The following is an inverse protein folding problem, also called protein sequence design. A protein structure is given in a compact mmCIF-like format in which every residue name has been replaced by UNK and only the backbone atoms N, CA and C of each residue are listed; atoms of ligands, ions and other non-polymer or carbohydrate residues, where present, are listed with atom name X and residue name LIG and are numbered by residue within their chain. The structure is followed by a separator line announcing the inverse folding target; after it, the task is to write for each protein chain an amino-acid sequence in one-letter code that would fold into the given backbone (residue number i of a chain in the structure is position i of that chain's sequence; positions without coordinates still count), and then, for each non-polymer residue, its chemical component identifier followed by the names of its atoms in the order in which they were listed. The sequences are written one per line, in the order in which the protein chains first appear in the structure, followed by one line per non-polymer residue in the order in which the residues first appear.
data_IF_186969678888
#
_entry.id   IF_186969678888
#
_cell.length_a   1.000
_cell.length_b   1.000
_cell.length_c   1.000
_cell.angle_alpha   90.00
_cell.angle_beta   90.00
_cell.angle_gamma   90.00
#
_symmetry.space_group_name_H-M   'P 1'
#
loop_
_entity.id
_entity.type
_entity.pdbx_description
1 polymer ?
#
# COMPACT_ATOMS: atom_id res chain seq x y z
N UNK A 1 15.70 4.27 7.07
CA UNK A 1 14.82 3.83 6.40
C UNK A 1 13.52 3.96 7.13
N UNK A 2 12.27 4.71 6.39
CA UNK A 2 11.27 3.91 7.15
C UNK A 2 10.18 3.67 6.31
N UNK A 3 9.87 2.36 6.02
CA UNK A 3 8.56 1.89 5.28
C UNK A 3 7.38 2.00 5.27
N UNK A 4 6.44 2.96 5.23
CA UNK A 4 5.49 3.03 6.09
C UNK A 4 3.99 2.60 4.77
N UNK A 5 3.37 1.46 5.83
CA UNK A 5 2.53 0.59 5.25
C UNK A 5 3.09 -0.25 5.06
N UNK A 6 3.93 -1.17 5.27
CA UNK A 6 5.16 -2.24 4.85
C UNK A 6 4.48 -3.50 5.08
N UNK A 7 2.80 -3.40 4.78
CA UNK A 7 2.18 -5.11 4.38
C UNK A 7 2.30 -5.73 5.33
N UNK A 8 2.89 -7.26 5.23
CA UNK A 8 3.48 -7.93 5.77
C UNK A 8 4.83 -8.05 6.12
N UNK A 9 5.93 -6.90 5.83
CA UNK A 9 7.06 -6.62 5.82
C UNK A 9 8.20 -7.53 4.62
N UNK A 10 7.73 -7.46 3.49
CA UNK A 10 8.09 -8.68 2.45
C UNK A 10 9.71 -7.51 2.12
N UNK A 11 9.50 -6.20 1.73
CA UNK A 11 9.90 -5.21 1.42
C UNK A 11 11.27 -4.82 2.53
N UNK A 12 10.58 -4.49 3.97
CA UNK A 12 11.27 -4.67 4.79
C UNK A 12 12.24 -6.15 5.18
N UNK A 13 12.25 -6.55 5.41
CA UNK A 13 12.81 -8.08 4.93
C UNK A 13 14.04 -8.03 3.87
N UNK A 14 14.01 -7.81 2.54
CA UNK A 14 14.81 -7.95 1.37
C UNK A 14 15.29 -6.21 1.68
N UNK A 15 15.22 -5.55 2.04
CA UNK A 15 16.11 -4.16 2.44
C UNK A 15 17.04 -4.24 3.80
N UNK A 16 15.97 -5.30 4.85
CA UNK A 16 16.97 -5.58 5.88
C UNK A 16 18.22 -6.36 5.23
N UNK A 17 17.66 -7.74 4.42
CA UNK A 17 18.92 -8.80 4.14
C UNK A 17 19.71 -7.67 3.33
N UNK A 18 19.55 -6.95 2.45
CA UNK A 18 20.58 -6.49 2.11
C UNK A 18 21.52 -5.18 2.76
N UNK A 19 20.88 -5.25 4.22
CA UNK A 19 22.37 -4.33 4.83
C UNK A 19 21.59 -2.82 5.04
N UNK A 20 20.43 -2.47 4.79
CA UNK A 20 19.74 -1.39 5.43
C UNK A 20 19.37 -1.62 6.49
N UNK A 21 18.97 -0.30 7.11
CA UNK A 21 18.61 -0.16 8.54
C UNK A 21 16.76 0.59 8.19
N UNK A 22 15.87 -0.49 8.63
CA UNK A 22 14.60 0.18 7.77
C UNK A 22 13.91 0.03 9.11
N UNK A 23 12.95 1.12 9.58
CA UNK A 23 11.66 1.15 10.60
C UNK A 23 10.70 0.67 9.43
N UNK A 24 9.75 0.31 10.22
CA UNK A 24 7.88 0.21 9.47
C UNK A 24 6.74 0.60 10.37
N UNK A 25 6.41 1.50 9.78
CA UNK A 25 5.11 1.64 10.33
C UNK A 25 3.57 1.23 10.31
N UNK A 26 2.54 0.52 10.62
CA UNK A 26 1.68 0.22 9.90
C UNK A 26 0.26 0.64 11.06
N UNK A 27 -0.41 0.25 10.48
CA UNK A 27 -1.83 0.70 11.58
C UNK A 27 -2.23 -0.82 12.10
N UNK A 28 -1.95 -1.69 11.38
CA UNK A 28 -2.40 -3.21 11.43
C UNK A 28 -1.78 -3.82 12.44
N UNK A 29 -2.74 -4.42 13.49
CA UNK A 29 -1.67 -5.36 14.64
C UNK A 29 -1.39 -6.63 13.89
N UNK A 30 -2.41 -7.18 12.83
CA UNK A 30 -2.50 -8.49 12.46
C UNK A 30 -1.18 -8.61 11.44
N UNK A 31 -0.82 -7.70 10.77
CA UNK A 31 0.24 -7.93 9.65
C UNK A 31 1.20 -7.17 10.49
N UNK A 32 1.42 -6.20 11.49
CA UNK A 32 3.02 -6.10 12.45
C UNK A 32 3.18 -7.34 13.21
N UNK A 33 2.05 -8.25 13.26
CA UNK A 33 2.57 -9.85 14.04
C UNK A 33 3.35 -10.75 13.29
N UNK A 34 2.59 -10.65 11.83
CA UNK A 34 3.80 -11.26 10.69
C UNK A 34 4.92 -10.60 10.51
N UNK A 35 5.25 -9.03 10.23
CA UNK A 35 6.43 -8.81 10.10
C UNK A 35 7.15 -9.24 11.42
N UNK A 36 6.85 -8.73 12.57
CA UNK A 36 7.78 -9.28 13.56
C UNK A 36 8.00 -10.68 13.27
N UNK A 37 7.57 -11.66 13.03
CA UNK A 37 7.69 -13.13 13.18
C UNK A 37 9.23 -12.89 11.63
N UNK A 38 8.66 -12.52 10.73
CA UNK A 38 9.72 -12.55 9.62
C UNK A 38 11.34 -11.57 10.10
N UNK A 39 10.78 -10.60 10.93
CA UNK A 39 11.73 -10.39 11.24
C UNK A 39 12.87 -11.19 12.29
N UNK A 40 12.44 -11.55 12.80
CA UNK A 40 12.78 -12.65 13.55
C UNK A 40 13.77 -13.52 13.06
N UNK A 41 13.45 -13.78 11.57
CA UNK A 41 14.23 -14.84 11.07
C UNK A 41 15.72 -14.15 10.69
N UNK A 42 15.42 -13.16 10.34
CA UNK A 42 16.70 -11.76 10.11
C UNK A 42 17.90 -11.86 11.58
N UNK A 43 18.87 -12.54 10.85
CA UNK A 43 19.75 -12.11 12.34
C UNK A 43 20.47 -10.83 11.83
N UNK A 44 20.83 -9.97 13.09
CA UNK A 44 21.01 -8.91 13.24
C UNK A 44 20.08 -7.55 12.63
N UNK A 45 18.99 -7.98 12.62
CA UNK A 45 17.43 -7.09 12.79
C UNK A 45 17.23 -5.99 13.55
N UNK A 46 17.59 -4.70 13.62
CA UNK A 46 17.68 -3.83 14.82
C UNK A 46 16.39 -2.65 14.26
N UNK A 47 15.57 -3.05 13.28
CA UNK A 47 14.36 -2.67 13.15
C UNK A 47 13.47 -2.49 13.85
N UNK A 48 12.90 -1.07 14.31
CA UNK A 48 11.69 -0.84 14.73
C UNK A 48 10.35 -0.52 14.31
N UNK A 49 9.22 -1.18 14.64
CA UNK A 49 8.06 -1.71 14.57
C UNK A 49 6.86 -0.96 14.91
N UNK A 50 6.10 0.23 14.44
CA UNK A 50 5.30 0.98 14.85
C UNK A 50 3.76 0.30 14.63
N UNK A 51 3.32 -0.05 15.16
CA UNK A 51 1.68 -0.15 14.88
C UNK A 51 1.14 1.08 15.62
N UNK A 52 1.21 2.05 14.59
CA UNK A 52 0.31 3.72 14.34
C UNK A 52 0.05 3.73 12.90
N UNK A 53 -0.71 4.53 12.27
CA UNK A 53 -1.04 5.75 11.41
C UNK A 53 -0.15 6.29 11.07
N UNK A 54 0.45 6.49 9.87
CA UNK A 54 1.13 7.38 9.34
C UNK A 54 0.80 8.81 9.91
N UNK A 55 -0.11 9.59 10.15
CA UNK A 55 -0.79 10.87 10.53
C UNK A 55 -0.40 10.75 11.29
N UNK A 56 -0.46 10.06 12.65
CA UNK A 56 -0.34 9.60 14.40
C UNK A 56 1.14 9.05 14.29
N UNK A 57 2.26 9.03 13.11
CA UNK A 57 3.52 8.45 13.74
C UNK A 57 3.94 9.57 14.29
N UNK A 58 5.40 9.44 15.94
CA UNK A 58 5.73 10.01 16.44
C UNK A 58 6.66 10.75 16.12
N UNK A 59 6.28 11.84 15.34
CA UNK A 59 7.47 12.68 14.73
C UNK A 59 8.25 13.53 15.89
N UNK A 60 7.90 13.74 16.61
CA UNK A 60 8.74 14.86 17.78
C UNK A 60 9.84 13.59 18.12
N UNK A 61 9.74 12.61 18.01
CA UNK A 61 11.02 12.10 18.27
C UNK A 61 12.01 11.57 17.29
N UNK A 62 11.33 11.65 15.78
CA UNK A 62 12.13 11.50 14.63
C UNK A 62 12.61 12.66 13.97
N UNK A 63 12.38 13.85 14.50
CA UNK A 63 12.48 14.72 13.47
C UNK A 63 14.18 14.77 12.72
N UNK A 64 14.13 14.97 11.39
CA UNK A 64 14.92 14.81 10.81
C UNK A 64 16.00 13.00 10.81
N UNK A 65 15.24 12.45 11.12
CA UNK A 65 15.82 11.33 11.81
C UNK A 65 16.01 9.76 10.05
N UNK A 66 15.10 10.30 9.29
CA UNK A 66 14.92 9.23 8.26
C UNK A 66 15.80 9.51 7.00
N UNK A 67 16.66 8.98 6.42
CA UNK A 67 17.30 9.27 4.79
C UNK A 67 16.45 9.05 3.74
N UNK A 68 15.69 8.06 3.91
CA UNK A 68 14.12 7.45 3.01
C UNK A 68 13.17 6.88 3.74
N UNK A 69 12.25 7.51 3.08
CA UNK A 69 11.12 7.14 3.44
C UNK A 69 9.78 6.55 1.98
N UNK A 70 9.94 5.73 2.69
CA UNK A 70 9.29 4.57 1.15
C UNK A 70 7.89 4.22 1.45
N UNK A 71 6.81 4.91 0.61
CA UNK A 71 5.51 4.35 0.77
C UNK A 71 5.29 3.14 -0.97
N UNK A 72 5.31 1.90 -0.49
CA UNK A 72 5.19 1.19 -1.52
C UNK A 72 2.85 0.51 -1.36
N UNK A 73 2.32 1.06 -2.59
CA UNK A 73 1.09 0.87 -2.15
C UNK A 73 0.43 1.54 -0.64
N UNK A 74 1.09 2.66 -0.21
CA UNK A 74 -0.05 3.12 0.72
C UNK A 74 0.33 4.57 0.97
N UNK A 75 0.69 5.27 -0.49
CA UNK A 75 0.51 6.86 -0.52
C UNK A 75 -1.02 7.12 -0.34
N UNK A 76 -1.55 6.68 -1.04
CA UNK A 76 -2.94 6.57 -1.60
C UNK A 76 -3.91 6.62 -0.03
N UNK A 77 -3.06 6.01 1.13
CA UNK A 77 -4.18 6.29 2.35
C UNK A 77 -3.99 7.09 3.36
N UNK A 78 -3.14 8.18 3.07
CA UNK A 78 -2.85 9.44 3.38
C UNK A 78 -3.34 11.19 2.33
N UNK A 79 -4.12 11.52 3.28
CA UNK A 79 -4.14 12.89 2.06
C UNK A 79 -2.81 13.37 1.73
N UNK A 80 -2.76 13.84 0.52
CA UNK A 80 -0.99 14.20 0.68
C UNK A 80 -0.72 15.16 0.81
N UNK A 81 -1.26 16.61 1.44
CA UNK A 81 -0.47 17.76 2.25
C UNK A 81 -0.05 17.17 4.02
N UNK A 82 -1.34 16.44 4.19
CA UNK A 82 -0.72 15.35 5.03
C UNK A 82 0.30 14.89 5.57
N UNK A 83 0.91 13.94 4.02
CA UNK A 83 1.59 12.64 3.86
C UNK A 83 2.93 13.67 4.05
N UNK A 84 3.11 14.61 2.87
CA UNK A 84 4.30 15.32 2.63
C UNK A 84 4.72 16.26 4.01
N UNK A 85 3.35 16.67 4.39
CA UNK A 85 4.39 17.47 5.73
C UNK A 85 4.77 16.79 7.10
N UNK A 86 4.04 15.54 7.09
CA UNK A 86 4.96 14.86 7.89
C UNK A 86 6.06 14.21 7.32
N UNK A 87 5.95 14.35 6.18
CA UNK A 87 7.61 13.63 5.55
C UNK A 87 8.50 14.27 5.39
N UNK A 88 8.10 15.79 5.41
CA UNK A 88 9.13 16.81 5.48
C UNK A 88 9.86 17.40 7.01
N UNK A 89 9.29 16.78 8.18
CA UNK A 89 9.95 16.96 9.48
C UNK A 89 10.45 15.32 9.81
N UNK A 90 10.36 14.23 8.74
CA UNK A 90 10.69 12.81 9.45
C UNK A 90 11.60 13.35 8.70
N UNK A 91 12.06 13.34 7.76
CA UNK A 91 13.10 13.44 6.66
C UNK A 91 14.74 14.22 6.92
N UNK A 92 15.58 13.62 6.95
CA UNK A 92 16.94 14.41 7.37
C UNK A 92 17.22 15.17 6.17
N UNK A 93 17.71 16.62 5.79
CA UNK A 93 17.95 17.62 4.58
C UNK A 93 18.74 16.74 3.47
N UNK A 94 17.95 16.92 2.26
CA UNK A 94 18.33 16.02 1.45
C UNK A 94 17.86 14.81 1.53
N UNK A 95 17.35 14.02 2.10
CA UNK A 95 16.53 13.04 2.20
C UNK A 95 15.68 12.81 1.08
N UNK A 96 15.06 11.67 1.23
CA UNK A 96 14.09 10.90 -0.25
C UNK A 96 13.16 10.29 0.24
N UNK A 97 12.12 10.41 -0.87
CA UNK A 97 10.72 9.81 -0.74
C UNK A 97 10.97 8.59 -1.82
N UNK A 98 10.63 7.53 -1.10
CA UNK A 98 9.94 6.79 -2.86
C UNK A 98 8.40 6.52 -2.54
N UNK A 99 7.97 6.59 -3.92
CA UNK A 99 6.22 6.34 -4.02
C UNK A 99 6.70 5.39 -5.32
N UNK A 100 6.02 4.22 -4.93
CA UNK A 100 5.61 2.83 -5.76
C UNK A 100 3.46 2.83 -5.30
N UNK A 101 3.24 3.28 -6.16
CA UNK A 101 1.68 3.65 -6.69
C UNK A 101 1.05 3.81 -7.64
N UNK A 102 -0.77 3.63 -7.09
CA UNK A 102 -1.45 3.81 -8.31
C UNK A 102 -2.15 4.91 -8.33
N UNK A 103 -2.06 5.83 -9.41
CA UNK A 103 -2.85 7.24 -9.52
C UNK A 103 -3.81 7.12 -10.34
N UNK A 104 -4.75 8.21 -10.24
CA UNK A 104 -6.03 8.28 -11.22
C UNK A 104 -5.95 9.12 -12.50
N UNK A 105 -5.75 9.13 -13.71
CA UNK A 105 -5.62 9.97 -14.71
C UNK A 105 -6.74 10.98 -14.41
N UNK A 106 -6.50 12.30 -15.43
CA UNK A 106 -7.63 13.21 -15.34
C UNK A 106 -9.24 12.32 -15.70
N UNK A 107 -9.09 11.75 -16.70
CA UNK A 107 -10.70 10.98 -17.61
C UNK A 107 -10.90 10.37 -16.30
N UNK A 108 -10.33 9.74 -15.76
CA UNK A 108 -10.96 8.48 -14.57
C UNK A 108 -11.35 9.37 -13.14
N UNK A 109 -10.98 10.41 -12.87
CA UNK A 109 -11.19 11.24 -11.39
C UNK A 109 -12.34 11.66 -11.67
N UNK A 110 -12.92 12.48 -12.73
CA UNK A 110 -14.29 12.57 -13.07
C UNK A 110 -15.48 11.77 -13.00
N UNK A 111 -15.44 10.78 -13.17
CA UNK A 111 -16.59 9.40 -12.98
C UNK A 111 -16.26 8.60 -11.44
N UNK A 112 -15.69 9.25 -10.36
CA UNK A 112 -15.06 8.14 -9.80
C UNK A 112 -15.33 8.82 -8.25
N UNK A 113 -16.95 9.38 -7.71
CA UNK A 113 -16.90 9.62 -6.33
C UNK A 113 -16.43 8.43 -5.35
N UNK A 114 -16.19 7.41 -5.71
CA UNK A 114 -16.02 6.08 -4.71
C UNK A 114 -13.99 5.89 -4.59
N UNK A 115 -13.28 6.27 -5.47
CA UNK A 115 -11.59 5.99 -5.53
C UNK A 115 -11.41 6.88 -4.07
N UNK A 116 -10.18 6.77 -3.59
CA UNK A 116 -9.74 7.17 -2.47
C UNK A 116 -8.47 7.86 -2.79
N UNK A 117 -7.64 7.03 -4.24
CA UNK A 117 -6.84 7.56 -4.53
C UNK A 117 -6.57 8.89 -5.07
N UNK A 118 -4.93 9.32 -5.34
CA UNK A 118 -4.88 11.07 -5.71
C UNK A 118 -4.72 10.78 -7.03
N UNK A 119 -5.15 11.76 -7.37
CA UNK A 119 -4.85 12.34 -9.09
C UNK A 119 -3.55 12.30 -8.96
N UNK A 120 -2.85 11.83 -10.48
CA UNK A 120 -1.36 12.15 -11.22
C UNK A 120 -1.38 13.52 -11.28
N UNK A 121 -2.18 14.59 -11.86
CA UNK A 121 -2.15 15.95 -11.99
C UNK A 121 -2.63 17.27 -10.44
N UNK A 122 -2.52 16.71 -9.98
CA UNK A 122 -2.73 16.76 -8.65
C UNK A 122 -1.77 16.67 -7.91
N UNK A 123 -1.28 15.48 -7.98
CA UNK A 123 0.32 15.29 -7.35
C UNK A 123 1.49 16.28 -8.05
N UNK A 124 1.45 16.09 -9.46
CA UNK A 124 2.62 16.86 -9.86
C UNK A 124 2.13 18.66 -9.22
N UNK A 125 0.72 19.13 -9.25
CA UNK A 125 1.10 20.56 -8.58
C UNK A 125 1.19 20.39 -7.92
N UNK A 126 0.84 19.50 -6.93
CA UNK A 126 1.48 19.79 -5.26
C UNK A 126 3.09 19.62 -5.06
N UNK A 127 4.01 19.03 -5.97
CA UNK A 127 4.86 18.92 -5.54
C UNK A 127 5.80 20.17 -6.48
N UNK A 128 5.15 20.93 -7.69
CA UNK A 128 6.14 21.94 -8.21
C UNK A 128 5.53 22.95 -6.71
N UNK A 129 5.09 23.19 -5.89
CA UNK A 129 4.55 24.27 -4.68
C UNK A 129 5.45 23.77 -3.67
N UNK A 130 5.62 22.46 -3.20
CA UNK A 130 6.26 21.95 -2.26
C UNK A 130 7.89 21.93 -2.46
N UNK A 131 8.74 21.80 -0.81
CA UNK A 131 10.50 21.91 -0.95
C UNK A 131 10.78 20.41 -1.48
N UNK A 132 10.14 19.93 -2.33
CA UNK A 132 10.53 18.59 -2.87
C UNK A 132 10.98 18.48 -4.64
N UNK A 133 12.28 18.29 -5.21
CA UNK A 133 12.43 17.78 -6.44
C UNK A 133 12.02 16.60 -7.12
N UNK A 134 11.68 16.81 -8.10
CA UNK A 134 11.54 15.46 -9.12
C UNK A 134 12.32 14.87 -9.19
N UNK A 135 13.13 13.42 -8.86
CA UNK A 135 14.41 13.36 -9.41
C UNK A 135 14.14 12.32 -10.52
N UNK A 136 12.85 10.93 -10.41
CA UNK A 136 12.49 10.08 -11.00
C UNK A 136 11.38 10.31 -10.92
N UNK A 137 10.56 9.44 -12.35
CA UNK A 137 8.77 9.50 -12.10
C UNK A 137 9.07 8.28 -13.92
N UNK A 138 9.18 7.23 -13.35
CA UNK A 138 8.61 6.20 -14.35
C UNK A 138 6.87 5.29 -14.34
N UNK A 139 6.52 5.31 -15.59
CA UNK A 139 5.32 4.81 -15.71
C UNK A 139 5.64 3.26 -15.58
N UNK A 140 5.47 2.42 -14.81
CA UNK A 140 5.34 1.13 -14.45
C UNK A 140 4.37 0.07 -15.43
N UNK A 141 2.80 0.91 -15.42
CA UNK A 141 1.53 0.88 -15.57
C UNK A 141 1.90 -0.22 -16.61
N UNK A 142 2.46 -0.52 -17.59
CA UNK A 142 2.74 -1.72 -19.03
C UNK A 142 3.28 -2.91 -18.51
N UNK A 143 3.43 -3.20 -16.95
CA UNK A 143 4.55 -3.90 -16.47
C UNK A 143 3.76 -4.32 -15.32
N UNK A 144 2.88 -3.85 -14.79
CA UNK A 144 1.91 -3.89 -13.73
C UNK A 144 0.65 -4.31 -14.09
N UNK A 145 0.17 -3.48 -14.51
CA UNK A 145 -1.57 -4.01 -15.22
C UNK A 145 -1.79 -5.46 -15.75
N UNK A 146 -0.89 -6.57 -16.57
CA UNK A 146 -1.02 -7.60 -17.29
C UNK A 146 -0.75 -8.55 -15.63
N UNK A 147 0.00 -8.06 -14.79
CA UNK A 147 -0.16 -9.37 -13.23
C UNK A 147 -1.52 -8.70 -12.58
N UNK A 148 -1.75 -7.48 -12.69
CA UNK A 148 -2.71 -7.15 -11.34
C UNK A 148 -4.32 -8.09 -12.70
N UNK A 149 -4.34 -7.81 -13.81
CA UNK A 149 -4.99 -8.17 -14.38
C UNK A 149 -5.51 -9.94 -14.54
N UNK A 150 -4.42 -10.54 -14.29
CA UNK A 150 -4.38 -12.14 -14.67
C UNK A 150 -4.69 -12.76 -13.14
N UNK A 151 -4.19 -11.75 -11.64
CA UNK A 151 -4.71 -12.26 -10.50
C UNK A 151 -6.50 -11.85 -10.49
N UNK A 152 -6.87 -10.35 -10.79
CA UNK A 152 -8.19 -10.27 -10.99
C UNK A 152 -9.21 -11.50 -11.68
N UNK A 153 -8.62 -11.87 -12.60
CA UNK A 153 -9.11 -13.00 -13.14
C UNK A 153 -9.21 -14.54 -12.88
N UNK A 154 -8.13 -14.43 -11.87
CA UNK A 154 -8.20 -15.84 -11.06
C UNK A 154 -9.05 -15.97 -9.86
N UNK A 155 -8.86 -14.30 -9.08
CA UNK A 155 -9.95 -14.22 -8.37
C UNK A 155 -11.44 -14.47 -8.12
N UNK A 156 -12.00 -14.18 -9.75
CA UNK A 156 -13.20 -14.00 -10.37
C UNK A 156 -13.49 -15.05 -11.00
N UNK A 157 -12.80 -15.68 -11.63
CA UNK A 157 -13.19 -16.87 -12.29
C UNK A 157 -12.88 -18.46 -11.87
N UNK A 158 -11.77 -18.29 -10.87
CA UNK A 158 -11.17 -19.41 -10.33
C UNK A 158 -12.08 -19.62 -8.88
N UNK A 159 -11.43 -18.68 -7.98
CA UNK A 159 -11.83 -18.97 -6.81
C UNK A 159 -12.67 -18.62 -6.12
N UNK A 160 -13.98 -17.50 -6.93
CA UNK A 160 -14.88 -17.64 -6.44
C UNK A 160 -15.93 -18.83 -6.47
N UNK A 161 -16.06 -19.20 -7.77
CA UNK A 161 -16.71 -20.07 -8.34
C UNK A 161 -16.43 -21.70 -7.76
N UNK A 162 -15.25 -21.72 -7.48
CA UNK A 162 -14.65 -22.67 -6.35
C UNK A 162 -15.22 -22.53 -5.14
N UNK A 163 -15.39 -21.25 -4.13
CA UNK A 163 -15.98 -21.39 -3.96
C UNK A 163 -17.73 -20.79 -3.05
N UNK A 164 -18.07 -21.11 -3.91
CA UNK A 164 -19.54 -20.80 -4.62
C UNK A 164 -20.08 -22.72 -4.20
N UNK A 165 -19.52 -23.56 -5.00
CA UNK A 165 -19.41 -25.35 -5.66
C UNK A 165 -19.55 -25.59 -4.01
N UNK A 166 -17.75 -25.17 -3.06
CA UNK A 166 -17.69 -25.82 -1.84
C UNK A 166 -18.84 -25.30 -0.82
N UNK A 167 -19.21 -24.44 -1.32
CA UNK A 167 -20.79 -23.43 -0.16
C UNK A 167 -21.98 -24.36 -0.37
N UNK A 168 -22.06 -24.94 -1.79
CA UNK A 168 -23.47 -25.47 -2.59
C UNK A 168 -22.99 -27.32 -1.49
N UNK A 169 -22.03 -27.60 -1.58
CA UNK A 169 -21.80 -29.49 -1.20
C UNK A 169 -22.19 -28.96 -0.06
N UNK A 170 -21.29 -28.44 0.70
CA UNK A 170 -21.70 -28.26 2.27
C UNK A 170 -23.50 -28.03 2.58
N UNK A 171 -24.29 -26.96 1.92
CA UNK A 171 -25.90 -27.29 2.03
C UNK A 171 -26.37 -28.20 1.98
N UNK A 172 -25.91 -29.15 0.77
CA UNK A 172 -26.34 -30.00 0.41
C UNK A 172 -26.48 -31.59 1.29
N UNK A 173 -25.11 -31.64 1.90
CA UNK A 173 -25.21 -32.73 2.82
C UNK A 173 -25.05 -32.48 4.06
N UNK A 174 -24.86 -31.51 4.98
CA UNK A 174 -25.39 -31.07 6.24
C UNK A 174 -25.54 -29.92 6.34
N UNK A 175 -27.31 -29.35 6.64
CA UNK A 175 -27.66 -28.42 6.46
C UNK A 175 -27.70 -27.57 7.64
N UNK A 176 -27.38 -28.50 8.68
CA UNK A 176 -27.00 -27.37 10.14
C UNK A 176 -25.74 -27.05 10.37
N UNK A 177 -24.61 -28.17 9.79
CA UNK A 177 -23.60 -27.65 9.93
C UNK A 177 -23.21 -26.71 8.71
N UNK A 178 -23.99 -26.71 7.71
CA UNK A 178 -23.76 -25.43 6.91
C UNK A 178 -23.88 -24.45 7.13
N UNK A 179 -25.06 -23.94 8.09
CA UNK A 179 -25.29 -22.99 8.28
C UNK A 179 -24.52 -22.32 9.53
N UNK A 180 -23.84 -22.91 10.48
CA UNK A 180 -22.89 -22.66 11.30
C UNK A 180 -21.59 -22.94 10.50
N UNK A 181 -20.90 -23.07 9.68
CA UNK A 181 -19.90 -22.56 8.16
C UNK A 181 -19.74 -21.57 7.94
N UNK A 182 -21.14 -21.37 6.86
CA UNK A 182 -21.84 -20.17 6.17
C UNK A 182 -21.56 -18.90 6.88
N UNK A 183 -21.85 -18.98 8.65
CA UNK A 183 -22.11 -17.65 9.27
C UNK A 183 -20.46 -17.38 9.94
N UNK A 184 -19.89 -18.30 10.18
CA UNK A 184 -18.34 -18.44 10.28
C UNK A 184 -17.63 -17.91 8.77
N UNK A 185 -17.79 -18.42 8.10
CA UNK A 185 -17.36 -17.64 6.61
C UNK A 185 -17.75 -16.74 6.08
N UNK A 186 -18.82 -16.13 6.30
CA UNK A 186 -19.60 -14.64 6.07
C UNK A 186 -19.15 -14.12 6.86
N UNK A 187 -18.96 -14.05 8.40
CA UNK A 187 -18.43 -13.22 9.23
C UNK A 187 -16.67 -12.99 8.94
N UNK A 188 -15.78 -13.61 8.36
CA UNK A 188 -14.75 -13.32 7.99
C UNK A 188 -14.61 -12.90 6.78
N UNK A 189 -15.34 -12.63 5.54
CA UNK A 189 -15.69 -12.42 4.26
C UNK A 189 -15.85 -10.64 4.04
N UNK A 190 -17.07 -10.67 5.26
CA UNK A 190 -17.23 -9.07 5.44
C UNK A 190 -16.16 -8.54 5.83
N UNK A 191 -15.16 -8.56 6.19
CA UNK A 191 -14.22 -7.96 6.61
C UNK A 191 -13.07 -7.55 5.58
N UNK A 192 -13.14 -7.71 4.24
CA UNK A 192 -12.38 -7.55 3.10
C UNK A 192 -12.60 -6.69 2.35
N UNK A 193 -12.85 -5.61 2.64
CA UNK A 193 -13.16 -4.83 1.71
C UNK A 193 -12.13 -4.07 0.52
N UNK A 194 -10.79 -5.11 1.31
CA UNK A 194 -10.04 -4.86 0.36
C UNK A 194 -9.95 -5.80 -1.30
N UNK A 195 -11.00 -6.85 -1.48
CA UNK A 195 -11.09 -7.18 -3.14
C UNK A 195 -11.84 -6.04 -3.60
N UNK A 196 -12.76 -4.93 -2.95
CA UNK A 196 -13.40 -4.35 -4.03
C UNK A 196 -11.86 -3.34 -4.71
N UNK A 197 -11.09 -2.60 -3.95
CA UNK A 197 -10.38 -1.57 -4.12
C UNK A 197 -9.33 -2.46 -5.16
N UNK A 198 -8.69 -3.92 -4.60
CA UNK A 198 -8.07 -4.45 -5.65
C UNK A 198 -9.02 -4.79 -6.93
N UNK A 199 -10.01 -5.01 -7.46
CA UNK A 199 -10.38 -5.24 -8.29
C UNK A 199 -10.97 -3.96 -9.15
N UNK A 200 -11.45 -2.44 -8.10
CA UNK A 200 -10.98 -1.83 -8.75
C UNK A 200 -9.91 -1.29 -9.44
N UNK A 201 -8.96 -1.13 -8.66
CA UNK A 201 -7.39 -0.79 -8.92
C UNK A 201 -6.86 -1.63 -10.34
N UNK A 202 -7.27 -2.94 -10.29
CA UNK A 202 -7.35 -3.92 -11.96
C UNK A 202 -7.68 -3.27 -12.95
N UNK A 203 -9.02 -3.21 -12.82
CA UNK A 203 -9.52 -2.36 -14.06
C UNK A 203 -9.48 -1.03 -14.54
N UNK A 204 -8.78 -0.17 -13.41
CA UNK A 204 -8.55 0.93 -14.26
C UNK A 204 -6.65 0.55 -14.59
N UNK A 205 -6.46 0.40 -14.02
CA UNK A 205 -4.86 -0.07 -15.04
C UNK A 205 -4.72 -0.66 -16.24
N UNK A 206 -6.18 -1.08 -16.90
CA UNK A 206 -6.18 -2.35 -17.54
C UNK A 206 -6.79 -1.24 -18.76
N UNK A 207 -8.18 -0.36 -18.19
CA UNK A 207 -9.08 0.57 -18.94
C UNK A 207 -8.39 1.86 -19.08
N UNK A 208 -6.92 1.74 -18.84
CA UNK A 208 -6.58 3.71 -18.69
C UNK A 208 -6.84 4.17 -18.28
N UNK A 209 -7.78 4.40 -17.26
CA UNK A 209 -7.98 5.26 -16.08
C UNK A 209 -7.15 5.34 -14.63
N UNK A 210 -6.03 4.45 -14.89
CA UNK A 210 -4.97 4.56 -13.57
C UNK A 210 -3.57 4.43 -14.13
N UNK A 211 -2.83 5.38 -13.58
CA UNK A 211 -1.58 5.02 -13.85
C UNK A 211 -0.62 4.67 -12.98
N UNK A 212 0.34 3.02 -12.58
CA UNK A 212 0.88 2.72 -11.62
C UNK A 212 2.50 3.63 -12.07
N UNK A 213 2.78 4.06 -10.80
CA UNK A 213 4.35 5.41 -11.09
C UNK A 213 5.34 4.99 -10.07
N UNK A 214 6.04 4.95 -10.39
CA UNK A 214 7.52 4.69 -9.58
C UNK A 214 8.18 6.17 -9.84
N UNK A 215 8.23 6.86 -8.49
CA UNK A 215 8.68 8.07 -7.84
C UNK A 215 9.80 8.09 -7.19
N UNK A 216 10.45 9.29 -7.11
CA UNK A 216 11.52 9.29 -6.42
C UNK A 216 11.78 10.97 -6.49
N UNK A 217 11.65 11.39 -5.37
CA UNK A 217 11.39 13.11 -4.36
C UNK A 217 12.81 13.34 -3.86
N UNK A 218 12.80 14.18 -3.82
CA UNK A 218 14.21 14.26 -2.51
C UNK A 218 14.01 16.16 -1.85
N UNK A 219 14.01 15.92 -0.68
CA UNK A 219 13.61 17.16 -0.08
C UNK A 219 14.74 18.06 -0.36
N UNK A 220 14.45 19.35 -0.91
CA UNK A 220 15.42 20.46 -1.38
C UNK A 220 16.22 21.02 0.32
N UNK A 221 17.08 21.39 0.37
CA UNK A 221 18.15 22.04 1.59
C UNK A 221 17.55 23.57 1.57
N UNK A 222 16.57 23.88 2.40
CA UNK A 222 16.27 25.33 2.66
C UNK A 222 18.09 25.96 2.71
N UNK A 223 18.09 26.57 1.31
CA UNK A 223 19.10 27.58 1.01
C UNK A 223 19.16 28.81 2.39
#
# INVERSE_FOLDING_TARGET
MLDVGCGTGYILALLTQKGYQVDAASPSQFLIERVKQRLAELPDSTSKVFVTRFEDFPEPLYQQYYDVILFNESFHQTPMPRAFSKVQKLLKPGGLIIICDMFLTDDAANNASLDTRHKLTDFYRYIEQSPFSLLRDDDLTQYVAPNVALMDDFLKNKLKPASEMLGTYLQSNNPVLSKIGSFLLKKRLTQFNEKTLYHRGSQRLVDGSGSYRFIVLQLVKPV
#
